data_IF_448822438799
#
_entry.id   IF_448822438799
#
_cell.length_a   1.000
_cell.length_b   1.000
_cell.length_c   1.000
_cell.angle_alpha   90.00
_cell.angle_beta   90.00
_cell.angle_gamma   90.00
#
_symmetry.space_group_name_H-M   'P 1'
#
loop_
_entity.id
_entity.type
_entity.pdbx_description
1 polymer ?
#
# COMPACT_ATOMS: atom_id res chain seq x y z
N UNK A 1 74.05 -1.11 -29.03
CA UNK A 1 74.37 -0.95 -30.60
C UNK A 1 73.08 -0.72 -30.88
N UNK A 2 72.03 -0.07 -31.65
CA UNK A 2 71.55 0.30 -32.62
C UNK A 2 71.27 -0.55 -33.48
N UNK A 3 69.91 -0.55 -34.15
CA UNK A 3 68.91 0.81 -35.08
C UNK A 3 67.51 0.04 -34.70
N UNK A 4 67.05 1.09 -34.86
CA UNK A 4 65.97 2.39 -35.49
C UNK A 4 64.73 1.81 -36.11
N UNK A 5 63.96 2.67 -35.92
CA UNK A 5 62.78 2.82 -36.19
C UNK A 5 62.88 3.05 -37.37
N UNK A 6 61.65 2.33 -38.06
CA UNK A 6 61.37 3.60 -39.33
C UNK A 6 59.53 3.41 -39.97
N UNK A 7 58.81 4.09 -40.03
CA UNK A 7 57.12 4.54 -40.09
C UNK A 7 56.82 4.29 -41.31
N UNK A 8 55.58 4.09 -41.52
CA UNK A 8 54.88 4.70 -42.86
C UNK A 8 53.70 4.94 -42.39
N UNK A 9 52.68 5.90 -42.06
CA UNK A 9 52.86 6.95 -43.40
C UNK A 9 51.62 6.10 -44.23
N UNK A 10 50.44 6.85 -43.68
CA UNK A 10 49.41 7.99 -44.45
C UNK A 10 48.54 7.75 -45.94
N UNK A 11 47.18 7.05 -45.31
CA UNK A 11 46.45 7.47 -46.84
C UNK A 11 45.03 7.47 -46.03
N UNK A 12 44.74 8.62 -46.15
CA UNK A 12 43.44 9.81 -45.94
C UNK A 12 42.59 8.79 -46.89
N UNK A 13 41.56 8.40 -46.68
CA UNK A 13 40.27 8.24 -47.23
C UNK A 13 38.96 9.40 -46.69
N UNK A 14 38.91 10.24 -47.00
CA UNK A 14 37.80 11.26 -46.53
C UNK A 14 36.88 11.04 -47.69
N UNK A 15 35.62 10.05 -47.34
CA UNK A 15 34.34 10.03 -47.43
C UNK A 15 33.20 10.42 -46.55
N UNK A 16 32.96 11.67 -47.12
CA UNK A 16 31.59 12.53 -46.98
C UNK A 16 30.41 11.36 -47.43
N UNK A 17 29.47 11.15 -47.07
CA UNK A 17 28.57 10.80 -47.23
C UNK A 17 27.42 10.04 -46.69
N UNK A 18 26.32 10.79 -46.21
CA UNK A 18 24.77 10.14 -45.46
C UNK A 18 25.08 9.16 -44.01
N UNK A 19 24.33 9.80 -43.08
CA UNK A 19 23.79 9.17 -41.98
C UNK A 19 22.81 7.48 -42.39
N UNK A 20 23.11 6.90 -41.91
CA UNK A 20 21.96 5.60 -41.45
C UNK A 20 22.16 5.71 -40.04
N UNK A 21 20.87 6.45 -39.76
CA UNK A 21 20.35 6.22 -38.18
C UNK A 21 19.76 5.29 -38.34
N UNK A 22 20.29 3.95 -37.97
CA UNK A 22 19.57 2.82 -37.19
C UNK A 22 19.17 2.70 -35.85
N UNK A 23 17.59 3.07 -35.88
CA UNK A 23 16.44 3.07 -34.85
C UNK A 23 17.00 2.24 -33.77
N UNK A 24 17.17 2.86 -32.97
CA UNK A 24 17.15 2.28 -31.24
C UNK A 24 15.54 2.04 -31.53
N UNK A 25 14.89 1.16 -31.23
CA UNK A 25 13.42 1.15 -30.89
C UNK A 25 13.64 0.84 -29.18
N UNK A 26 13.46 1.98 -28.88
CA UNK A 26 13.11 1.75 -26.73
C UNK A 26 11.35 1.58 -27.24
N UNK A 27 11.47 0.10 -26.43
CA UNK A 27 10.71 0.18 -26.11
C UNK A 27 10.34 1.12 -24.64
N UNK A 28 9.18 1.49 -24.54
CA UNK A 28 8.64 2.10 -23.14
C UNK A 28 8.01 0.97 -22.43
N UNK A 29 8.19 0.82 -21.76
CA UNK A 29 7.90 -0.56 -20.69
C UNK A 29 7.41 0.53 -20.09
N UNK A 30 5.87 1.26 -20.45
CA UNK A 30 5.17 1.98 -19.25
C UNK A 30 4.57 0.75 -17.86
N UNK A 31 5.45 1.11 -16.56
CA UNK A 31 4.96 0.68 -15.82
C UNK A 31 3.93 0.96 -15.10
N UNK A 32 2.69 0.66 -15.35
CA UNK A 32 1.65 1.29 -14.53
C UNK A 32 1.58 0.86 -13.26
N UNK A 33 1.91 1.85 -12.46
CA UNK A 33 1.56 1.36 -11.08
C UNK A 33 0.56 0.93 -10.79
N UNK A 34 0.16 -0.19 -10.39
CA UNK A 34 -1.47 -0.88 -9.96
C UNK A 34 -1.84 0.35 -8.81
N UNK A 35 -2.18 1.18 -8.90
CA UNK A 35 -2.83 1.51 -7.58
C UNK A 35 -3.97 0.83 -7.45
N UNK A 36 -3.95 0.03 -5.95
CA UNK A 36 -4.74 -0.54 -5.22
C UNK A 36 -6.06 -0.10 -5.44
N UNK A 37 -7.51 -0.71 -6.20
CA UNK A 37 -8.49 -0.12 -6.26
C UNK A 37 -9.28 0.23 -4.90
N UNK A 38 -10.18 1.08 -4.61
CA UNK A 38 -10.14 1.95 -3.42
C UNK A 38 -11.28 0.83 -2.89
N UNK A 39 -11.16 0.65 -1.30
CA UNK A 39 -12.16 0.14 -0.83
C UNK A 39 -13.80 0.50 -0.92
N UNK A 40 -14.37 -0.43 -1.41
CA UNK A 40 -15.87 0.19 -0.87
C UNK A 40 -16.99 0.04 -0.45
N UNK A 41 -17.03 1.20 -0.11
CA UNK A 41 -18.03 1.56 1.85
C UNK A 41 -19.23 0.51 1.45
N UNK A 42 -19.66 -0.25 2.61
CA UNK A 42 -20.61 -0.92 2.75
C UNK A 42 -21.28 -2.39 1.90
N UNK A 43 -19.70 -2.65 1.65
CA UNK A 43 -19.48 -3.80 0.67
C UNK A 43 -18.83 -5.19 1.26
N UNK A 44 -19.70 -6.13 1.90
CA UNK A 44 -18.86 -7.28 2.09
C UNK A 44 -17.79 -7.63 1.67
N UNK A 45 -16.65 -8.32 2.12
CA UNK A 45 -15.95 -9.20 1.68
C UNK A 45 -14.66 -7.80 1.11
N UNK A 46 -14.76 -6.83 2.03
CA UNK A 46 -13.56 -5.75 1.24
C UNK A 46 -11.90 -6.14 1.91
N UNK A 47 -10.90 -6.31 1.50
CA UNK A 47 -9.89 -6.97 1.82
C UNK A 47 -8.87 -5.82 2.33
N UNK A 48 -8.46 -5.85 3.76
CA UNK A 48 -7.16 -5.01 3.64
C UNK A 48 -6.06 -5.90 4.65
N UNK A 49 -4.56 -5.45 4.36
CA UNK A 49 -3.48 -6.10 4.81
C UNK A 49 -2.77 -5.28 5.38
N UNK A 50 -2.16 -5.32 6.88
CA UNK A 50 -1.26 -4.41 7.17
C UNK A 50 -0.88 -4.54 8.54
N UNK A 51 -0.18 -4.59 9.61
CA UNK A 51 0.52 -4.78 10.77
C UNK A 51 -0.83 -4.43 11.43
N UNK A 52 -1.12 -5.81 12.44
CA UNK A 52 -2.55 -5.11 13.27
C UNK A 52 -1.54 -4.41 14.56
N UNK A 53 -2.28 -3.45 15.44
CA UNK A 53 -1.78 -2.67 16.40
C UNK A 53 -2.51 -2.59 17.28
N UNK A 54 -2.53 -2.30 18.72
CA UNK A 54 -3.46 -2.26 19.60
C UNK A 54 -3.19 -0.88 20.32
N UNK A 55 -4.12 0.04 20.35
CA UNK A 55 -4.00 1.48 20.99
C UNK A 55 -5.01 1.64 22.43
N UNK A 56 -4.76 2.56 23.35
CA UNK A 56 -5.46 2.50 24.18
C UNK A 56 -6.01 3.98 23.81
N UNK A 57 -7.05 4.33 23.81
CA UNK A 57 -7.81 5.88 23.59
C UNK A 57 -8.30 6.56 24.89
N UNK A 58 -7.94 7.30 25.52
CA UNK A 58 -8.79 7.87 26.89
C UNK A 58 -9.76 8.83 25.81
N UNK A 59 -11.02 8.33 26.51
CA UNK A 59 -12.04 9.16 26.28
C UNK A 59 -12.58 9.83 27.28
N UNK A 60 -12.02 11.30 27.22
CA UNK A 60 -12.66 12.24 28.68
C UNK A 60 -13.71 12.43 29.14
N UNK A 61 -14.80 12.48 28.48
CA UNK A 61 -15.94 12.37 28.73
C UNK A 61 -16.55 11.33 29.24
N UNK A 62 -15.91 10.17 29.04
CA UNK A 62 -16.56 9.07 29.92
C UNK A 62 -15.52 8.03 31.35
N UNK A 63 -14.07 8.66 31.35
CA UNK A 63 -12.75 8.37 32.47
C UNK A 63 -12.73 7.08 32.42
N UNK A 64 -12.41 6.57 30.87
CA UNK A 64 -12.42 5.10 30.79
C UNK A 64 -11.12 5.68 29.20
N UNK A 65 -10.49 4.26 29.13
CA UNK A 65 -9.84 3.71 28.12
C UNK A 65 -10.47 2.65 27.55
N UNK A 66 -10.90 3.25 26.37
CA UNK A 66 -11.13 2.57 25.05
C UNK A 66 -9.76 0.94 24.88
N UNK A 67 -9.93 0.14 24.61
CA UNK A 67 -8.81 -0.28 23.48
C UNK A 67 -9.07 -0.89 22.36
N UNK A 68 -8.57 0.24 21.25
CA UNK A 68 -9.19 0.12 19.51
C UNK A 68 -8.00 -0.75 18.73
N UNK A 69 -8.10 -1.24 18.07
CA UNK A 69 -7.25 -2.09 17.26
C UNK A 69 -7.05 -1.94 15.83
N UNK A 70 -6.00 -1.03 15.51
CA UNK A 70 -5.65 -0.35 13.96
C UNK A 70 -4.50 -1.24 13.24
N UNK A 71 -5.16 -1.37 12.11
CA UNK A 71 -4.47 -2.06 11.03
C UNK A 71 -3.56 -0.69 10.53
N UNK A 72 -2.04 -0.96 10.63
CA UNK A 72 -1.15 0.37 10.03
C UNK A 72 -1.07 -0.93 9.10
N UNK A 73 -1.29 -0.19 7.05
CA UNK A 73 -1.29 -0.52 5.96
C UNK A 73 0.17 -0.30 5.40
N UNK A 74 0.42 -1.27 4.75
CA UNK A 74 1.71 -0.95 3.89
C UNK A 74 1.87 -0.51 2.64
N UNK A 75 0.82 0.18 1.99
CA UNK A 75 0.33 1.48 1.15
C UNK A 75 -1.02 1.62 1.74
N UNK A 76 -1.18 2.80 0.93
CA UNK A 76 -2.26 3.92 1.57
C UNK A 76 -3.53 2.94 0.66
N UNK A 77 -4.86 3.36 1.39
CA UNK A 77 -5.82 2.89 1.02
C UNK A 77 -7.01 4.07 0.44
N UNK A 78 -7.76 3.98 0.14
CA UNK A 78 -9.09 4.56 -0.36
C UNK A 78 -10.22 4.02 0.40
N UNK A 79 -11.64 4.83 0.37
CA UNK A 79 -12.88 4.41 0.95
C UNK A 79 -13.19 5.06 -0.24
N UNK A 80 -14.66 4.52 -1.33
CA UNK A 80 -15.40 4.87 -2.00
C UNK A 80 -17.09 4.22 -1.84
N UNK A 81 -17.81 5.59 -1.75
CA UNK A 81 -19.14 5.11 -0.83
C UNK A 81 -20.29 6.54 -1.51
N UNK A 82 -21.16 6.03 -1.17
CA UNK A 82 -22.35 7.28 -1.83
C UNK A 82 -22.12 8.44 -0.31
N UNK A 83 -22.16 7.84 0.47
CA UNK A 83 -22.44 8.78 2.11
C UNK A 83 -21.30 9.63 2.35
N UNK A 84 -21.40 10.90 2.95
CA UNK A 84 -20.50 11.97 3.21
C UNK A 84 -19.23 10.97 4.03
N UNK A 85 -19.38 10.53 4.73
CA UNK A 85 -17.91 9.75 5.29
C UNK A 85 -17.39 8.57 4.54
N UNK A 86 -17.99 8.34 3.48
CA UNK A 86 -17.46 7.08 2.77
C UNK A 86 -16.68 7.14 1.73
N UNK A 87 -15.85 8.75 1.68
CA UNK A 87 -15.28 9.63 0.84
C UNK A 87 -13.63 9.66 1.35
N UNK A 88 -12.82 8.74 1.54
CA UNK A 88 -11.59 8.77 1.97
C UNK A 88 -10.61 8.38 1.06
N UNK A 89 -10.29 9.71 0.44
CA UNK A 89 -8.92 9.52 -0.69
C UNK A 89 -7.66 8.70 0.07
N UNK A 90 -6.99 9.00 0.92
CA UNK A 90 -6.21 8.29 1.41
C UNK A 90 -6.00 8.61 2.94
N UNK A 91 -5.36 6.95 2.63
CA UNK A 91 -5.40 6.71 4.47
C UNK A 91 -4.71 5.54 5.03
N UNK A 92 -3.58 5.51 5.71
CA UNK A 92 -2.28 4.39 5.95
C UNK A 92 -2.74 3.31 7.49
N UNK A 93 -3.99 3.36 7.58
CA UNK A 93 -4.98 3.03 8.97
C UNK A 93 -6.61 2.88 8.65
N UNK A 94 -6.68 1.84 8.71
CA UNK A 94 -7.89 1.52 9.57
C UNK A 94 -8.30 1.01 10.45
N UNK A 95 -9.25 1.46 11.42
CA UNK A 95 -9.73 1.07 12.57
C UNK A 95 -10.49 -0.12 11.98
N UNK A 96 -10.16 -1.22 13.17
CA UNK A 96 -10.81 -2.71 13.07
C UNK A 96 -11.36 -3.27 14.44
N UNK A 97 -12.84 -3.61 14.08
CA UNK A 97 -13.24 -4.05 15.30
C UNK A 97 -14.46 -5.40 14.95
N UNK A 98 -15.23 -6.33 16.03
CA UNK A 98 -15.78 -6.76 15.27
C UNK A 98 -16.78 -6.93 16.61
N UNK A 99 -17.86 -7.59 16.28
CA UNK A 99 -18.92 -7.53 17.69
C UNK A 99 -19.31 -9.00 17.95
N UNK A 100 -18.48 -9.76 17.06
CA UNK A 100 -18.48 -11.44 17.46
C UNK A 100 -16.93 -12.07 18.36
N UNK A 101 -17.24 -12.71 19.28
CA UNK A 101 -16.65 -12.14 20.66
C UNK A 101 -15.30 -13.59 20.25
N UNK A 102 -15.68 -14.32 19.66
CA UNK A 102 -14.28 -15.44 19.21
C UNK A 102 -13.52 -14.49 18.07
N UNK A 103 -13.82 -13.87 17.49
CA UNK A 103 -13.18 -12.76 16.52
C UNK A 103 -12.66 -11.46 17.19
N UNK A 104 -12.83 -11.19 18.18
CA UNK A 104 -12.86 -10.06 19.28
C UNK A 104 -11.20 -10.52 19.63
N UNK A 105 -11.51 -12.19 20.63
CA UNK A 105 -10.02 -13.09 20.54
C UNK A 105 -9.02 -13.34 19.48
N UNK A 106 -9.50 -13.52 18.34
CA UNK A 106 -8.40 -13.57 16.92
C UNK A 106 -7.78 -12.27 17.01
N UNK A 107 -8.80 -11.28 16.73
CA UNK A 107 -8.24 -9.84 16.66
C UNK A 107 -6.25 -9.71 17.94
N UNK A 108 -6.91 -9.57 19.11
CA UNK A 108 -6.44 -10.00 20.31
C UNK A 108 -4.82 -10.52 20.26
N UNK A 109 -5.25 -11.79 19.51
CA UNK A 109 -3.99 -12.69 19.46
C UNK A 109 -3.37 -12.00 18.38
N UNK A 110 -3.68 -11.90 17.84
CA UNK A 110 -3.02 -11.18 16.11
C UNK A 110 -1.87 -9.95 16.44
N UNK A 111 -2.54 -8.95 17.47
CA UNK A 111 -1.43 -7.77 17.82
C UNK A 111 -0.06 -8.33 17.28
N UNK A 112 0.84 -7.20 16.80
CA UNK A 112 1.98 -7.12 16.65
C UNK A 112 2.05 -7.93 15.15
N UNK A 113 1.41 -8.68 14.65
CA UNK A 113 1.33 -9.48 13.36
C UNK A 113 0.83 -8.66 12.11
N UNK A 114 1.62 -9.12 10.59
CA UNK A 114 1.16 -9.03 9.77
C UNK A 114 -0.18 -9.80 9.24
N UNK A 115 -1.15 -9.32 9.16
CA UNK A 115 -2.46 -9.65 8.71
C UNK A 115 -3.23 -9.29 7.75
N UNK A 116 -3.65 -10.19 6.82
CA UNK A 116 -5.08 -9.70 6.22
C UNK A 116 -6.57 -9.82 7.24
N UNK A 117 -6.97 -9.17 6.77
CA UNK A 117 -8.77 -8.92 7.26
C UNK A 117 -9.60 -8.89 5.98
N UNK A 118 -10.51 -9.47 6.37
CA UNK A 118 -11.68 -9.35 5.27
C UNK A 118 -13.05 -9.19 6.20
N UNK A 119 -13.99 -7.95 5.91
CA UNK A 119 -14.78 -7.23 6.73
C UNK A 119 -15.99 -6.52 5.75
N UNK A 120 -16.63 -5.16 6.13
CA UNK A 120 -17.36 -4.38 5.77
C UNK A 120 -16.82 -3.13 6.05
N UNK A 121 -16.36 -2.43 5.26
CA UNK A 121 -15.63 -1.00 5.58
C UNK A 121 -16.88 0.08 5.43
N UNK A 122 -16.37 1.37 5.76
CA UNK A 122 -17.25 2.68 6.08
C UNK A 122 -16.38 3.94 6.14
N UNK A 123 -17.39 4.73 6.46
CA UNK A 123 -16.27 6.04 7.47
C UNK A 123 -16.32 6.05 8.70
N UNK A 124 -15.09 7.03 8.97
CA UNK A 124 -15.11 7.59 10.66
C UNK A 124 -16.54 8.23 10.82
N UNK A 125 -17.24 8.31 11.45
CA UNK A 125 -19.26 8.70 11.72
C UNK A 125 -19.07 9.43 13.18
N UNK A 126 -17.88 8.90 14.14
CA UNK A 126 -18.31 9.21 15.57
C UNK A 126 -16.76 8.85 16.48
N UNK A 127 -16.76 9.47 17.57
CA UNK A 127 -16.01 9.56 18.63
C UNK A 127 -15.18 8.16 19.13
N UNK A 128 -16.01 6.85 18.40
CA UNK A 128 -15.14 5.97 18.71
C UNK A 128 -14.45 5.06 17.62
N UNK A 129 -14.58 5.72 16.71
CA UNK A 129 -13.51 5.62 15.31
C UNK A 129 -12.64 6.15 14.85
N UNK A 130 -11.80 5.78 15.48
CA UNK A 130 -10.28 6.07 15.88
C UNK A 130 -8.91 5.62 14.57
N UNK A 131 -9.74 5.96 13.24
CA UNK A 131 -9.04 6.02 11.86
C UNK A 131 -10.15 6.56 10.53
N UNK A 132 -9.47 6.97 9.46
CA UNK A 132 -10.61 7.59 9.08
C UNK A 132 -11.41 6.69 8.38
N UNK A 133 -10.70 5.28 8.08
CA UNK A 133 -11.53 3.90 7.46
C UNK A 133 -12.19 2.81 8.64
N UNK A 134 -12.70 2.69 9.02
CA UNK A 134 -13.74 1.74 10.30
C UNK A 134 -13.81 0.28 9.12
N UNK A 135 -13.70 -0.64 9.65
CA UNK A 135 -13.81 -2.61 9.55
C UNK A 135 -14.45 -3.04 10.40
N UNK A 136 -15.62 -3.50 10.09
CA UNK A 136 -16.42 -4.59 10.89
C UNK A 136 -15.44 -6.25 10.07
N UNK A 137 -14.71 -6.76 10.81
CA UNK A 137 -14.42 -7.56 10.64
C UNK A 137 -14.71 -9.36 10.33
N UNK A 138 -14.75 -10.24 9.69
CA UNK A 138 -15.96 -10.99 9.43
C UNK A 138 -14.27 -12.26 9.20
N UNK A 139 -13.37 -11.62 8.81
CA UNK A 139 -12.04 -12.73 8.84
C UNK A 139 -11.11 -12.20 9.29
N UNK A 140 -10.01 -13.24 9.86
CA UNK A 140 -8.23 -12.77 10.00
C UNK A 140 -7.39 -13.96 9.65
N UNK A 141 -6.50 -13.68 9.06
CA UNK A 141 -5.35 -14.48 8.42
C UNK A 141 -4.06 -14.05 8.65
N UNK A 142 -3.29 -14.99 9.68
CA UNK A 142 -1.88 -14.22 9.58
C UNK A 142 -1.29 -14.33 8.09
N UNK A 143 -0.40 -13.50 8.36
CA UNK A 143 0.64 -13.67 7.09
C UNK A 143 1.98 -13.55 7.35
N UNK A 144 2.67 -14.34 6.58
CA UNK A 144 4.27 -14.69 6.73
C UNK A 144 4.47 -13.47 6.92
N UNK A 145 5.51 -13.30 8.14
CA UNK A 145 6.27 -12.01 8.68
C UNK A 145 7.52 -11.88 7.45
N UNK A 146 7.92 -10.72 6.74
CA UNK A 146 8.92 -10.47 5.84
C UNK A 146 10.15 -10.20 7.22
#
# INVERSE_FOLDING_TARGET
MVAKAHRVSSGSLRWRGAAAVLGVAATLLMAAAAQAACLKAQTDNQVAEGRLTSVQVSVPDYKFKEQAYILQLKSDACLEGTEEFDKVDHTDRIHVFSLDDAMRKKLRAAVGKTVRVSGNAFGEENIHHHAPIVMGVSSIELLPGK
#
